data_IF_013939463841
#
_entry.id   IF_013939463841
#
_cell.length_a   1.000
_cell.length_b   1.000
_cell.length_c   1.000
_cell.angle_alpha   90.00
_cell.angle_beta   90.00
_cell.angle_gamma   90.00
#
_symmetry.space_group_name_H-M   'P 1'
#
loop_
_entity.id
_entity.type
_entity.pdbx_description
1 polymer ?
#
# COMPACT_ATOMS: atom_id res chain seq x y z
N UNK A 1 11.25 8.28 -29.24
CA UNK A 1 12.83 7.30 -29.76
C UNK A 1 12.27 5.93 -29.45
N UNK A 2 13.08 4.87 -30.29
CA UNK A 2 12.67 3.50 -29.64
C UNK A 2 13.57 2.67 -29.05
N UNK A 3 12.45 2.50 -27.98
CA UNK A 3 13.02 1.67 -26.47
C UNK A 3 12.61 0.35 -26.20
N UNK A 4 13.19 -0.83 -25.70
CA UNK A 4 12.19 -1.82 -25.09
C UNK A 4 11.29 -1.55 -24.02
N UNK A 5 10.02 -2.08 -23.82
CA UNK A 5 8.79 -2.01 -23.13
C UNK A 5 9.91 -2.25 -21.59
N UNK A 6 10.54 -3.11 -21.64
CA UNK A 6 11.26 -3.40 -19.62
C UNK A 6 11.97 -2.25 -19.98
N UNK A 7 12.77 -1.88 -20.56
CA UNK A 7 13.84 -1.11 -20.23
C UNK A 7 12.98 0.54 -20.16
N UNK A 8 11.85 0.52 -20.66
CA UNK A 8 10.69 1.88 -20.28
C UNK A 8 10.35 2.06 -18.82
N UNK A 9 9.90 0.76 -18.92
CA UNK A 9 9.52 0.67 -17.45
C UNK A 9 10.25 0.68 -16.19
N UNK A 10 11.66 0.26 -16.51
CA UNK A 10 12.94 0.38 -15.50
C UNK A 10 13.29 2.14 -15.62
N UNK A 11 13.52 2.74 -16.44
CA UNK A 11 13.41 3.89 -16.45
C UNK A 11 12.56 5.06 -15.85
N UNK A 12 10.51 4.57 -15.93
CA UNK A 12 10.06 5.15 -15.82
C UNK A 12 9.81 5.09 -13.74
N UNK A 13 9.82 3.69 -13.72
CA UNK A 13 9.99 3.23 -12.25
C UNK A 13 11.23 4.37 -10.98
N UNK A 14 12.30 4.28 -11.77
CA UNK A 14 12.87 5.02 -11.37
C UNK A 14 12.75 6.34 -11.35
N UNK A 15 12.37 6.78 -12.30
CA UNK A 15 11.89 8.43 -12.54
C UNK A 15 11.03 9.15 -11.71
N UNK A 16 10.17 8.08 -11.60
CA UNK A 16 9.45 7.63 -10.29
C UNK A 16 9.43 7.99 -8.84
N UNK A 17 10.39 7.59 -8.68
CA UNK A 17 11.18 7.22 -7.55
C UNK A 17 12.06 6.31 -6.71
N UNK A 18 10.86 5.07 -7.23
CA UNK A 18 11.06 3.95 -6.89
C UNK A 18 12.59 3.30 -7.14
N UNK A 19 13.39 2.60 -5.90
CA UNK A 19 14.55 2.71 -6.18
C UNK A 19 14.72 1.46 -5.53
N UNK A 20 13.72 0.52 -5.13
CA UNK A 20 14.23 -1.18 -4.82
C UNK A 20 13.34 -1.89 -5.51
N UNK A 21 13.57 -3.12 -6.04
CA UNK A 21 12.92 -3.76 -6.94
C UNK A 21 13.12 -5.85 -6.03
N UNK A 22 12.36 -5.94 -5.34
CA UNK A 22 12.58 -7.14 -4.32
C UNK A 22 12.11 -7.98 -5.46
N UNK A 23 12.21 -9.37 -5.37
CA UNK A 23 12.73 -10.30 -7.21
C UNK A 23 12.65 -11.66 -6.54
N UNK A 24 12.42 -12.82 -7.48
CA UNK A 24 12.75 -13.71 -7.94
C UNK A 24 12.32 -14.07 -9.22
N UNK A 25 13.71 -14.30 -10.15
CA UNK A 25 14.10 -14.31 -11.30
C UNK A 25 12.93 -15.66 -12.24
N UNK A 26 12.48 -15.53 -13.11
CA UNK A 26 12.51 -16.69 -13.65
C UNK A 26 12.05 -15.89 -15.11
N UNK A 27 11.63 -17.36 -16.08
CA UNK A 27 11.64 -17.26 -17.42
C UNK A 27 10.34 -16.48 -18.25
N UNK A 28 9.57 -16.18 -17.49
CA UNK A 28 8.47 -15.29 -17.82
C UNK A 28 8.59 -13.54 -17.74
N UNK A 29 9.37 -13.63 -16.91
CA UNK A 29 9.99 -12.38 -16.35
C UNK A 29 11.12 -11.55 -16.93
N UNK A 30 11.74 -12.29 -17.89
CA UNK A 30 13.31 -12.13 -17.63
C UNK A 30 13.86 -11.21 -18.80
N UNK A 31 12.83 -10.43 -19.47
CA UNK A 31 13.61 -9.17 -20.00
C UNK A 31 13.03 -7.80 -19.05
N UNK A 32 12.00 -7.87 -18.27
CA UNK A 32 12.11 -7.09 -16.53
C UNK A 32 12.83 -7.35 -15.98
N UNK A 33 13.52 -8.98 -15.36
CA UNK A 33 14.63 -9.21 -14.45
C UNK A 33 15.98 -8.35 -15.22
N UNK A 34 16.47 -8.98 -16.98
CA UNK A 34 17.18 -8.04 -17.08
C UNK A 34 17.84 -5.98 -16.95
N UNK A 35 16.11 -5.88 -17.41
CA UNK A 35 16.20 -4.62 -17.33
C UNK A 35 15.97 -3.45 -16.02
N UNK A 36 15.50 -4.29 -15.27
CA UNK A 36 15.77 -3.69 -13.41
C UNK A 36 16.97 -4.45 -13.24
N UNK A 37 17.76 -5.44 -13.40
CA UNK A 37 19.11 -6.01 -12.59
C UNK A 37 19.99 -4.86 -13.39
N UNK A 38 19.91 -4.90 -14.56
CA UNK A 38 21.46 -3.50 -15.23
C UNK A 38 21.15 -2.04 -14.85
N UNK A 39 19.78 -1.93 -14.68
CA UNK A 39 19.45 -0.01 -14.65
C UNK A 39 19.79 0.82 -13.47
N UNK A 40 21.15 1.39 -13.69
CA UNK A 40 21.57 1.97 -12.94
C UNK A 40 20.99 2.89 -11.47
N UNK A 41 20.12 3.11 -11.30
CA UNK A 41 19.10 3.27 -10.15
C UNK A 41 18.28 2.66 -9.27
N UNK A 42 18.34 1.49 -9.87
CA UNK A 42 17.37 0.32 -9.55
C UNK A 42 18.36 -0.79 -8.55
N UNK A 43 18.16 -0.53 -7.29
CA UNK A 43 18.78 -1.67 -6.67
C UNK A 43 17.61 -3.55 -6.75
N UNK A 44 18.23 -4.49 -7.17
CA UNK A 44 17.88 -5.48 -7.02
C UNK A 44 17.56 -6.53 -6.16
N UNK A 45 17.11 -6.81 -5.06
CA UNK A 45 17.26 -8.01 -3.68
C UNK A 45 16.21 -9.24 -4.04
N UNK A 46 17.23 -10.00 -4.93
CA UNK A 46 17.11 -11.35 -4.80
C UNK A 46 16.62 -12.85 -3.51
N UNK A 47 15.20 -12.60 -3.94
CA UNK A 47 14.88 -13.55 -2.68
C UNK A 47 14.77 -15.07 -2.95
N UNK A 48 14.14 -15.66 -2.00
CA UNK A 48 14.22 -17.67 -2.74
C UNK A 48 13.00 -17.94 -2.68
N UNK A 49 11.83 -16.52 -2.46
CA UNK A 49 10.40 -17.14 -2.33
C UNK A 49 9.55 -15.80 -2.64
N UNK A 50 8.22 -15.85 -3.42
CA UNK A 50 7.71 -14.49 -3.97
C UNK A 50 7.32 -14.08 -2.59
N UNK A 51 7.01 -14.73 -1.93
CA UNK A 51 5.58 -14.21 -0.29
C UNK A 51 6.86 -13.31 -0.54
N UNK A 52 8.38 -13.75 -0.12
CA UNK A 52 9.23 -12.83 0.28
C UNK A 52 9.31 -11.50 0.04
N UNK A 53 9.33 -11.48 -1.41
CA UNK A 53 9.63 -10.48 -1.96
C UNK A 53 8.20 -9.71 -2.06
N UNK A 54 7.28 -10.25 -1.61
CA UNK A 54 5.76 -8.85 -1.26
C UNK A 54 6.03 -8.33 -0.22
N UNK A 55 6.18 -9.29 0.49
CA UNK A 55 6.12 -9.17 2.23
C UNK A 55 7.66 -7.91 2.77
N UNK A 56 8.70 -8.18 1.72
CA UNK A 56 9.52 -7.35 2.08
C UNK A 56 9.56 -5.87 1.19
N UNK A 57 8.59 -5.66 0.21
CA UNK A 57 8.27 -4.62 -0.29
C UNK A 57 7.46 -3.93 0.56
N UNK A 58 6.04 -4.25 1.14
CA UNK A 58 5.18 -4.22 1.99
C UNK A 58 6.00 -3.34 3.13
N UNK A 59 7.19 -3.82 4.14
CA UNK A 59 7.61 -3.48 5.16
C UNK A 59 8.66 -2.40 4.55
N UNK A 60 9.47 -2.63 3.44
CA UNK A 60 10.04 -1.66 3.16
C UNK A 60 8.96 0.04 2.74
N UNK A 61 7.77 -0.28 2.67
CA UNK A 61 7.01 1.05 2.26
C UNK A 61 6.12 1.88 3.65
N UNK A 62 6.57 0.91 4.70
CA UNK A 62 5.50 1.18 5.98
C UNK A 62 6.98 2.10 6.92
N UNK A 63 8.22 2.12 6.23
CA UNK A 63 9.46 2.40 7.03
C UNK A 63 9.08 4.16 6.80
N UNK A 64 8.38 4.91 5.63
CA UNK A 64 8.62 6.27 5.12
C UNK A 64 7.71 6.98 4.01
N UNK A 65 6.70 5.94 4.00
CA UNK A 65 6.20 6.16 1.96
C UNK A 65 6.34 5.21 1.13
N UNK A 66 7.82 5.27 1.00
CA UNK A 66 8.27 5.05 0.02
C UNK A 66 7.82 3.96 -0.91
N UNK A 67 7.36 3.49 -1.83
CA UNK A 67 6.86 2.67 -2.81
C UNK A 67 8.36 1.64 -3.62
N UNK A 68 8.50 0.42 -2.69
CA UNK A 68 9.04 -0.55 -4.02
C UNK A 68 8.53 -1.60 -4.72
N UNK A 69 8.99 -2.25 -5.82
CA UNK A 69 8.36 -2.78 -7.06
C UNK A 69 8.76 -4.12 -6.21
N UNK A 70 7.91 -4.91 -6.74
CA UNK A 70 8.04 -6.86 -6.67
C UNK A 70 7.84 -6.37 -8.32
N UNK A 71 8.76 -7.94 -8.66
CA UNK A 71 8.73 -8.26 -10.33
C UNK A 71 8.82 -9.89 -9.81
N UNK A 72 7.98 -10.97 -10.41
CA UNK A 72 7.81 -12.19 -10.22
C UNK A 72 7.61 -12.62 -11.75
N UNK A 73 7.64 -14.27 -11.74
CA UNK A 73 7.24 -14.60 -12.56
C UNK A 73 6.01 -15.07 -12.63
N UNK A 74 5.47 -15.96 -14.14
CA UNK A 74 4.30 -16.78 -14.40
C UNK A 74 3.95 -17.44 -13.33
N UNK A 75 2.30 -17.58 -13.93
CA UNK A 75 1.61 -18.98 -12.58
C UNK A 75 2.33 -19.11 -11.16
N UNK A 76 2.83 -19.69 -10.98
CA UNK A 76 2.84 -20.09 -9.63
C UNK A 76 4.19 -19.08 -8.67
N UNK A 77 4.89 -18.08 -9.65
CA UNK A 77 5.98 -16.82 -9.19
C UNK A 77 4.83 -15.70 -8.74
N UNK A 78 3.72 -15.22 -9.57
CA UNK A 78 2.62 -14.46 -9.20
C UNK A 78 2.10 -15.20 -8.06
N UNK A 79 1.12 -15.94 -8.31
CA UNK A 79 0.17 -16.66 -7.23
C UNK A 79 1.08 -16.61 -5.83
N UNK A 80 2.16 -16.87 -5.42
CA UNK A 80 3.01 -16.92 -4.57
C UNK A 80 3.30 -15.35 -3.28
N UNK A 81 3.07 -14.46 -4.47
CA UNK A 81 3.38 -13.51 -4.23
C UNK A 81 2.08 -12.84 -3.19
N UNK A 82 0.93 -13.55 -3.34
CA UNK A 82 -0.54 -13.00 -3.27
C UNK A 82 -0.70 -12.23 -1.63
N UNK A 83 -0.07 -13.62 -0.69
CA UNK A 83 0.09 -13.50 0.59
C UNK A 83 0.39 -11.86 0.94
N UNK A 84 1.94 -11.46 0.42
CA UNK A 84 2.51 -10.34 0.66
C UNK A 84 1.30 -9.00 0.43
N UNK A 85 0.68 -8.81 -0.75
CA UNK A 85 0.16 -8.26 -1.28
C UNK A 85 -1.19 -8.04 -0.72
N UNK A 86 -1.76 -9.38 0.07
CA UNK A 86 -2.98 -8.84 0.90
C UNK A 86 -2.55 -8.42 2.28
N UNK A 87 -1.10 -8.66 2.73
CA UNK A 87 -0.70 -7.95 3.86
C UNK A 87 -0.79 -6.17 3.49
N UNK A 88 0.15 -5.71 2.16
CA UNK A 88 -0.46 -4.78 2.05
C UNK A 88 -1.73 -3.94 2.02
N UNK A 89 -2.46 -4.70 1.22
CA UNK A 89 -3.81 -4.46 0.76
C UNK A 89 -4.76 -3.75 1.80
N UNK A 90 -4.55 -4.58 3.16
CA UNK A 90 -5.35 -4.45 4.61
C UNK A 90 -4.61 -3.21 5.30
N UNK A 91 -3.38 -3.21 5.01
CA UNK A 91 -2.81 -2.04 6.13
C UNK A 91 -2.62 -0.73 4.79
N UNK A 92 -3.59 -0.81 4.26
CA UNK A 92 -3.30 0.72 3.05
C UNK A 92 -1.96 0.86 2.89
N UNK A 93 -1.42 0.10 2.12
CA UNK A 93 0.59 -0.29 1.85
C UNK A 93 0.59 0.19 0.49
N UNK A 94 1.01 1.55 -0.37
CA UNK A 94 1.38 1.08 -1.69
C UNK A 94 2.65 0.20 -2.07
N UNK A 95 2.11 -0.48 -3.09
CA UNK A 95 2.93 -1.44 -3.35
C UNK A 95 3.17 -1.64 -5.37
N UNK A 96 3.99 -1.53 -5.62
CA UNK A 96 3.83 -1.64 -7.39
C UNK A 96 4.47 -3.48 -7.50
N UNK A 97 3.47 -4.15 -8.10
CA UNK A 97 3.61 -5.17 -8.09
C UNK A 97 3.34 -6.09 -10.09
N UNK A 98 4.74 -6.21 -10.45
CA UNK A 98 4.82 -6.95 -12.33
C UNK A 98 4.82 -8.41 -11.93
N UNK A 99 3.98 -8.73 -12.44
CA UNK A 99 4.33 -10.70 -12.60
C UNK A 99 4.86 -10.80 -14.08
N UNK A 100 5.12 -11.55 -14.71
CA UNK A 100 5.55 -12.04 -16.17
C UNK A 100 4.52 -12.88 -16.35
N UNK A 101 4.15 -13.10 -17.34
CA UNK A 101 3.55 -14.04 -18.15
C UNK A 101 4.11 -15.06 -19.79
N UNK A 102 3.09 -15.69 -19.82
CA UNK A 102 3.60 -16.62 -21.25
C UNK A 102 3.65 -15.54 -22.12
N UNK A 103 4.14 -16.05 -23.56
CA UNK A 103 3.51 -15.24 -24.49
C UNK A 103 2.15 -15.30 -24.99
N UNK A 104 1.57 -13.83 -24.99
CA UNK A 104 -0.16 -13.10 -25.14
C UNK A 104 -0.34 -14.37 -26.49
N UNK A 105 0.17 -14.86 -27.14
CA UNK A 105 -0.31 -15.34 -28.38
C UNK A 105 -0.26 -16.67 -28.09
N UNK A 106 0.17 -17.12 -27.17
CA UNK A 106 0.29 -18.41 -26.38
C UNK A 106 -0.45 -18.81 -25.36
N UNK A 107 -1.31 -17.91 -24.89
CA UNK A 107 -2.59 -17.88 -23.83
C UNK A 107 -3.66 -18.37 -24.16
N UNK A 108 -4.45 -19.04 -23.38
CA UNK A 108 -6.23 -19.41 -23.51
C UNK A 108 -6.61 -18.22 -24.16
N UNK A 109 -6.27 -17.12 -23.34
CA UNK A 109 -7.33 -15.52 -23.62
C UNK A 109 -7.42 -15.71 -25.28
N UNK A 110 -5.74 -15.35 -25.55
CA UNK A 110 -5.60 -14.97 -26.98
C UNK A 110 -6.24 -16.37 -28.13
N UNK A 111 -6.34 -17.69 -27.56
CA UNK A 111 -6.61 -18.62 -28.46
C UNK A 111 -7.84 -19.04 -28.75
N UNK A 112 -8.88 -17.76 -27.55
CA UNK A 112 -10.46 -18.11 -27.37
C UNK A 112 -10.86 -19.63 -27.58
N UNK A 113 -10.17 -20.90 -26.73
CA UNK A 113 -10.50 -22.08 -26.75
C UNK A 113 -11.09 -22.02 -25.15
N UNK A 114 -11.67 -22.65 -24.87
CA UNK A 114 -12.31 -23.19 -23.70
C UNK A 114 -10.71 -24.12 -22.92
N UNK A 115 -9.55 -23.89 -22.49
CA UNK A 115 -9.30 -25.10 -22.40
C UNK A 115 -8.97 -24.50 -20.98
N UNK A 116 -8.27 -25.10 -20.16
CA UNK A 116 -7.89 -24.75 -18.17
C UNK A 116 -6.53 -23.82 -18.56
N UNK A 117 -5.69 -24.48 -19.08
CA UNK A 117 -3.78 -23.66 -19.59
C UNK A 117 -3.76 -23.75 -21.06
N UNK A 118 -3.14 -23.20 -21.48
CA UNK A 118 -2.07 -23.59 -22.71
C UNK A 118 -0.62 -22.96 -22.70
N UNK A 119 -0.48 -22.07 -22.49
CA UNK A 119 0.93 -21.53 -22.29
C UNK A 119 2.05 -22.24 -20.93
N UNK A 120 2.99 -22.09 -20.95
CA UNK A 120 3.95 -22.86 -20.12
C UNK A 120 3.31 -22.20 -18.76
N UNK A 121 3.13 -22.47 -17.41
CA UNK A 121 2.79 -21.99 -16.06
C UNK A 121 1.76 -20.80 -16.33
N UNK A 122 1.05 -20.90 -17.52
CA UNK A 122 -0.18 -19.89 -17.49
C UNK A 122 -1.15 -19.69 -16.04
N UNK A 123 -1.36 -18.53 -15.83
CA UNK A 123 -2.41 -18.01 -14.72
C UNK A 123 -3.26 -16.91 -15.16
N UNK A 124 -4.46 -17.03 -15.86
CA UNK A 124 -5.06 -15.23 -15.28
C UNK A 124 -4.92 -14.72 -13.81
N UNK A 125 -3.74 -13.94 -13.76
CA UNK A 125 -3.59 -13.70 -12.42
C UNK A 125 -4.69 -12.40 -12.30
N UNK A 126 -4.68 -11.61 -13.18
CA UNK A 126 -5.46 -10.27 -12.81
C UNK A 126 -7.35 -10.43 -12.05
N UNK A 127 -7.84 -11.27 -12.76
CA UNK A 127 -8.82 -11.69 -11.66
C UNK A 127 -8.60 -12.22 -10.34
N UNK A 128 -7.56 -13.02 -9.95
CA UNK A 128 -7.47 -13.52 -8.54
C UNK A 128 -7.08 -12.08 -7.37
N UNK A 129 -6.30 -11.34 -8.10
CA UNK A 129 -5.57 -10.18 -7.21
C UNK A 129 -7.24 -8.88 -7.94
N UNK A 130 -7.96 -8.66 -8.18
CA UNK A 130 -8.37 -7.45 -8.29
C UNK A 130 -9.13 -7.25 -7.13
N UNK A 131 -9.09 -8.20 -6.20
CA UNK A 131 -10.24 -7.57 -4.97
C UNK A 131 -9.04 -7.38 -3.83
N UNK A 132 -8.02 -7.79 -3.97
CA UNK A 132 -6.55 -7.00 -3.14
C UNK A 132 -5.80 -5.52 -3.53
N UNK A 133 -6.20 -5.51 -4.82
CA UNK A 133 -5.47 -4.45 -5.29
C UNK A 133 -6.39 -3.15 -5.69
N UNK A 134 -6.44 -2.02 -6.23
CA UNK A 134 -6.64 -0.94 -6.14
C UNK A 134 -6.64 -0.69 -8.12
N UNK A 135 -6.10 -1.56 -8.49
CA UNK A 135 -5.54 -1.57 -10.29
C UNK A 135 -5.20 -2.93 -10.48
N UNK A 136 -5.30 -3.87 -11.30
CA UNK A 136 -4.67 -4.95 -11.76
C UNK A 136 -5.34 -4.83 -13.18
N UNK A 137 -3.82 -4.95 -14.46
CA UNK A 137 -4.01 -5.58 -15.51
C UNK A 137 -2.85 -5.87 -16.26
N UNK A 138 -3.76 -7.05 -16.93
CA UNK A 138 -2.25 -7.55 -17.97
C UNK A 138 -2.42 -6.47 -19.49
N UNK A 139 -1.04 -6.44 -19.69
CA UNK A 139 -0.60 -5.53 -20.99
C UNK A 139 -0.37 -6.07 -22.27
N UNK A 140 -1.42 -6.29 -22.82
CA UNK A 140 -1.48 -7.16 -24.22
C UNK A 140 -0.93 -6.29 -25.48
N UNK A 141 -0.53 -5.03 -25.63
CA UNK A 141 -0.37 -3.85 -26.12
C UNK A 141 0.73 -3.64 -25.69
N UNK A 142 1.79 -3.58 -26.75
CA UNK A 142 3.16 -2.79 -26.03
C UNK A 142 2.93 -1.60 -25.73
N UNK A 143 2.29 -0.26 -26.75
CA UNK A 143 1.95 0.83 -27.17
C UNK A 143 0.89 1.54 -26.01
N UNK A 144 0.75 0.81 -25.13
CA UNK A 144 -0.23 0.30 -23.97
C UNK A 144 0.22 1.10 -22.25
N UNK A 145 1.53 0.63 -22.44
CA UNK A 145 2.41 0.50 -21.26
C UNK A 145 2.19 1.94 -20.90
N UNK A 146 2.63 2.89 -21.26
CA UNK A 146 3.25 3.92 -20.44
C UNK A 146 1.90 4.41 -19.84
N UNK A 147 0.29 4.07 -20.32
CA UNK A 147 -0.90 4.49 -19.72
C UNK A 147 -1.04 3.50 -18.57
N UNK A 148 -1.01 2.19 -18.60
CA UNK A 148 -1.15 1.27 -17.47
C UNK A 148 0.02 1.90 -16.27
N UNK A 149 1.59 1.81 -16.97
CA UNK A 149 1.66 2.04 -15.79
C UNK A 149 1.66 3.55 -14.85
N UNK A 150 1.75 4.74 -15.79
CA UNK A 150 1.52 5.94 -15.19
C UNK A 150 -0.14 5.75 -14.39
N UNK A 151 -1.30 4.91 -14.68
CA UNK A 151 -2.24 4.97 -14.28
C UNK A 151 -2.50 4.06 -12.81
N UNK A 152 -1.38 2.93 -12.67
CA UNK A 152 -0.83 2.25 -11.81
C UNK A 152 -0.15 3.31 -10.35
N UNK A 153 0.84 3.32 -11.18
CA UNK A 153 1.35 4.80 -10.21
C UNK A 153 0.81 5.27 -9.65
N UNK A 154 -0.14 6.29 -9.72
CA UNK A 154 -1.05 7.55 -9.74
C UNK A 154 -1.99 6.61 -8.70
N UNK A 155 -2.86 5.59 -8.92
CA UNK A 155 -3.45 3.87 -8.07
C UNK A 155 -3.12 3.82 -6.75
N UNK A 156 -1.78 3.52 -6.81
CA UNK A 156 -1.49 2.97 -5.83
C UNK A 156 -0.97 3.94 -4.41
N UNK A 157 -1.08 5.46 -4.66
CA UNK A 157 -0.85 6.45 -4.01
C UNK A 157 -2.43 7.44 -3.56
N UNK A 158 -2.73 7.59 -5.05
CA UNK A 158 -4.07 8.23 -4.83
C UNK A 158 -5.21 7.99 -3.42
N UNK A 159 -5.99 8.33 -2.94
CA UNK A 159 -6.91 8.17 -1.55
C UNK A 159 -6.31 7.62 -0.75
N UNK A 160 -6.87 6.48 -0.31
CA UNK A 160 -6.47 5.59 0.66
C UNK A 160 -5.56 4.61 -0.04
N UNK A 161 -4.12 4.73 -0.20
CA UNK A 161 -2.83 3.97 -0.76
C UNK A 161 -3.16 2.71 -0.44
N UNK A 162 -3.01 1.76 -1.45
CA UNK A 162 -2.74 0.08 -1.74
C UNK A 162 -1.73 -0.03 -3.11
N UNK A 163 -2.01 -1.23 -3.00
CA UNK A 163 -1.40 -2.11 -3.73
C UNK A 163 -1.66 -2.47 -4.99
N UNK A 164 -1.23 -2.40 -6.05
CA UNK A 164 -1.33 -2.24 -8.00
C UNK A 164 -0.41 -3.60 -8.34
N UNK A 165 -1.04 -3.97 -9.45
CA UNK A 165 -0.42 -5.14 -9.98
C UNK A 165 -0.85 -5.24 -12.19
N UNK A 166 0.38 -4.73 -11.80
CA UNK A 166 0.70 -5.08 -13.79
C UNK A 166 0.70 -6.41 -14.52
N UNK A 167 0.42 -7.20 -15.29
CA UNK A 167 0.85 -8.43 -15.95
C UNK A 167 1.33 -8.57 -17.33
N UNK A 168 2.22 -8.63 -17.14
CA UNK A 168 3.19 -8.10 -18.50
C UNK A 168 3.49 -9.55 -19.30
N UNK A 169 3.42 -10.03 -20.28
CA UNK A 169 3.06 -11.09 -21.59
C UNK A 169 5.12 -10.47 -21.93
N UNK A 170 5.57 -11.81 -22.45
CA UNK A 170 6.81 -11.97 -22.22
C UNK A 170 7.55 -11.22 -23.79
N UNK A 171 6.51 -11.49 -24.72
CA UNK A 171 6.08 -11.00 -25.89
C UNK A 171 5.99 -9.59 -25.64
N UNK A 172 5.06 -8.63 -25.03
CA UNK A 172 5.06 -7.35 -24.33
C UNK A 172 6.38 -7.00 -23.80
N UNK A 173 6.99 -7.71 -22.85
CA UNK A 173 8.65 -7.01 -22.32
C UNK A 173 9.33 -6.81 -23.27
N UNK A 174 9.38 -7.57 -24.64
CA UNK A 174 11.29 -7.57 -25.42
C UNK A 174 10.47 -6.74 -26.68
N UNK A 175 8.60 -6.10 -27.03
CA UNK A 175 8.65 -5.70 -27.73
C UNK A 175 9.46 -4.11 -27.89
N UNK A 176 10.08 -3.54 -29.12
CA UNK A 176 9.96 -2.26 -29.26
C UNK A 176 9.23 -1.23 -29.64
N UNK A 177 9.09 -0.24 -28.68
CA UNK A 177 8.05 0.79 -28.53
C UNK A 177 8.95 2.21 -29.10
N UNK A 178 7.66 3.26 -29.78
CA UNK A 178 8.43 4.34 -29.99
C UNK A 178 7.65 5.77 -28.92
N UNK A 179 8.53 5.80 -27.86
CA UNK A 179 8.10 6.41 -26.54
C UNK A 179 7.50 7.84 -26.83
N UNK A 180 7.78 8.41 -27.88
CA UNK A 180 7.32 9.49 -28.13
C UNK A 180 5.50 9.73 -28.71
N UNK A 181 5.36 8.67 -29.02
CA UNK A 181 3.04 8.42 -29.41
C UNK A 181 2.84 7.53 -28.40
N UNK A 182 3.82 7.25 -26.75
CA UNK A 182 2.92 6.69 -26.12
C UNK A 182 1.65 7.16 -25.44
N UNK A 183 0.53 6.77 -25.52
CA UNK A 183 -0.61 7.74 -24.49
C UNK A 183 -0.22 7.47 -23.44
N UNK A 184 0.03 8.69 -22.45
CA UNK A 184 -0.45 8.65 -21.27
C UNK A 184 -1.22 8.81 -20.44
N UNK A 185 -1.70 8.82 -19.09
CA UNK A 185 -2.52 8.20 -18.44
C UNK A 185 -3.05 9.99 -18.00
N UNK A 186 -4.30 10.31 -17.91
CA UNK A 186 -4.64 11.54 -17.31
C UNK A 186 -5.61 11.24 -16.31
N UNK A 187 -4.81 11.98 -15.42
CA UNK A 187 -5.53 11.62 -13.91
C UNK A 187 -6.62 12.51 -13.48
N UNK A 188 -7.06 12.65 -14.48
CA UNK A 188 -8.89 13.08 -14.53
C UNK A 188 -9.93 12.06 -14.67
N UNK A 189 -9.06 10.85 -15.37
CA UNK A 189 -10.03 9.97 -15.34
C UNK A 189 -10.15 9.44 -14.19
N UNK A 190 -9.82 9.00 -13.01
CA UNK A 190 -9.71 8.71 -11.68
C UNK A 190 -9.02 10.19 -10.67
N UNK A 191 -9.94 11.27 -10.45
CA UNK A 191 -9.72 12.50 -10.04
C UNK A 191 -9.67 12.05 -8.42
N UNK A 192 -8.52 12.71 -7.93
CA UNK A 192 -8.55 12.80 -6.53
C UNK A 192 -9.60 12.95 -5.63
N UNK A 193 -9.86 11.79 -4.36
CA UNK A 193 -11.05 12.51 -3.87
C UNK A 193 -10.64 13.01 -2.71
N UNK A 194 -10.81 14.43 -2.72
CA UNK A 194 -10.63 15.15 -1.59
C UNK A 194 -10.81 14.73 -0.20
N UNK A 195 -10.04 14.49 0.74
CA UNK A 195 -10.67 14.72 1.99
C UNK A 195 -11.78 15.78 2.31
N UNK A 196 -12.75 15.42 3.28
CA UNK A 196 -13.90 15.99 3.48
C UNK A 196 -12.60 17.36 4.53
N UNK A 197 -12.99 18.78 4.17
CA UNK A 197 -12.27 19.76 4.54
C UNK A 197 -13.24 19.90 6.72
N UNK A 198 -12.33 19.77 7.29
CA UNK A 198 -12.92 19.75 8.86
C UNK A 198 -12.73 21.32 9.38
N UNK A 199 -14.43 21.89 9.24
CA UNK A 199 -14.69 23.44 9.51
C UNK A 199 -13.75 23.71 11.06
N UNK A 200 -13.88 24.70 11.06
CA UNK A 200 -13.08 25.78 12.16
C UNK A 200 -13.78 25.05 13.33
N UNK A 201 -14.97 24.94 13.37
CA UNK A 201 -16.01 24.71 14.15
C UNK A 201 -16.03 23.42 14.97
N UNK A 202 -15.66 22.67 13.70
CA UNK A 202 -15.76 20.96 14.73
C UNK A 202 -14.21 20.84 15.12
N UNK A 203 -13.27 21.39 14.81
CA UNK A 203 -12.20 21.59 15.69
C UNK A 203 -12.62 22.28 17.12
N UNK A 204 -13.32 23.49 16.92
CA UNK A 204 -13.15 23.99 18.11
C UNK A 204 -14.04 23.22 19.16
N UNK A 205 -15.06 22.08 18.76
CA UNK A 205 -15.79 21.42 19.48
C UNK A 205 -14.75 20.31 20.03
N UNK A 206 -13.68 19.74 19.17
CA UNK A 206 -12.46 18.54 19.37
C UNK A 206 -12.19 19.38 20.65
N UNK A 207 -11.42 20.30 20.28
CA UNK A 207 -10.49 21.41 21.61
C UNK A 207 -11.20 21.21 22.65
N UNK A 208 -12.56 21.97 22.91
CA UNK A 208 -13.52 21.78 24.09
C UNK A 208 -13.71 20.67 24.53
N UNK A 209 -13.81 19.62 23.64
CA UNK A 209 -14.04 18.12 24.44
C UNK A 209 -12.85 17.85 25.28
N UNK A 210 -11.34 17.90 24.77
CA UNK A 210 -10.21 17.54 25.23
C UNK A 210 -10.13 18.13 26.11
N UNK A 211 -10.26 19.62 26.32
CA UNK A 211 -9.64 20.51 27.56
C UNK A 211 -10.75 20.28 28.91
N UNK A 212 -12.43 19.79 28.66
CA UNK A 212 -13.21 19.29 29.62
C UNK A 212 -13.02 18.18 29.76
N UNK A 213 -12.29 17.21 29.33
CA UNK A 213 -12.11 15.60 29.85
C UNK A 213 -11.03 16.22 31.04
N UNK A 214 -11.49 14.82 31.78
CA UNK A 214 -10.51 14.56 32.72
C UNK A 214 -9.41 13.35 32.63
N UNK A 215 -9.55 12.75 31.83
CA UNK A 215 -8.86 11.16 31.14
C UNK A 215 -8.84 11.22 29.69
N UNK A 216 -8.18 12.33 28.99
CA UNK A 216 -7.97 12.18 27.72
C UNK A 216 -7.44 11.50 27.03
N UNK A 217 -7.39 11.35 25.57
CA UNK A 217 -6.17 9.81 25.02
C UNK A 217 -6.31 10.47 23.45
N UNK A 218 -4.93 9.93 23.23
CA UNK A 218 -4.64 10.44 21.80
C UNK A 218 -4.51 8.96 21.05
N UNK A 219 -4.89 8.36 19.91
CA UNK A 219 -4.71 7.01 19.56
C UNK A 219 -4.36 7.44 18.19
N UNK A 220 -2.85 7.58 17.49
CA UNK A 220 -2.79 7.80 15.94
C UNK A 220 -2.61 6.05 15.53
N UNK A 221 -3.21 5.85 14.34
CA UNK A 221 -3.20 4.75 13.25
C UNK A 221 -1.97 5.17 12.65
N UNK A 222 -1.70 4.27 11.33
CA UNK A 222 -0.56 4.40 10.43
C UNK A 222 -1.20 5.14 9.13
N UNK A 223 -2.52 5.62 9.67
CA UNK A 223 -2.97 6.73 8.61
C UNK A 223 -1.98 7.58 8.98
N UNK A 224 -1.87 8.58 9.95
CA UNK A 224 -0.82 9.34 10.37
C UNK A 224 0.01 9.62 9.17
N UNK A 225 1.15 8.47 9.33
CA UNK A 225 1.76 8.11 8.08
C UNK A 225 2.19 8.44 7.04
N UNK A 226 0.60 7.56 6.64
CA UNK A 226 0.36 7.42 5.01
C UNK A 226 -0.08 9.25 4.89
N UNK A 227 -0.53 9.85 5.58
CA UNK A 227 -0.61 11.11 5.49
C UNK A 227 0.52 12.02 5.53
N UNK A 228 1.79 11.57 5.29
CA UNK A 228 2.75 12.05 6.38
C UNK A 228 2.92 13.04 6.95
N UNK A 229 1.94 12.95 7.93
CA UNK A 229 1.79 14.22 8.94
C UNK A 229 2.09 13.87 10.37
N UNK A 230 3.41 13.02 10.58
CA UNK A 230 4.12 12.53 11.57
C UNK A 230 4.57 13.32 12.81
N UNK A 231 5.48 14.35 11.69
CA UNK A 231 5.76 15.95 12.76
C UNK A 231 4.65 16.38 12.98
N UNK A 232 3.82 16.51 12.22
CA UNK A 232 2.83 17.35 13.02
C UNK A 232 1.78 16.91 14.06
N UNK A 233 2.03 15.54 14.08
CA UNK A 233 1.41 14.78 15.49
C UNK A 233 2.16 15.06 16.28
N UNK A 234 3.39 15.29 16.70
CA UNK A 234 4.52 15.06 17.02
C UNK A 234 4.57 16.72 17.92
N UNK A 235 4.47 17.39 17.12
CA UNK A 235 3.95 18.57 17.67
C UNK A 235 2.73 18.58 18.61
N UNK A 236 1.28 18.33 18.08
CA UNK A 236 0.36 18.01 18.68
C UNK A 236 0.07 17.40 19.92
N UNK A 237 0.72 16.45 19.61
CA UNK A 237 1.30 15.80 21.45
C UNK A 237 1.97 16.49 22.32
N UNK A 238 2.73 17.14 21.91
CA UNK A 238 3.28 18.63 23.11
C UNK A 238 2.88 19.58 23.16
N UNK A 239 2.11 19.82 22.13
CA UNK A 239 1.17 21.02 22.82
C UNK A 239 0.03 20.52 23.55
N UNK A 240 -0.45 19.78 23.57
CA UNK A 240 -1.92 18.98 24.04
C UNK A 240 -1.11 18.94 25.41
N UNK A 241 -0.49 18.03 25.68
CA UNK A 241 0.17 17.54 26.93
C UNK A 241 -0.81 15.85 27.20
N UNK A 242 -1.64 15.31 26.45
CA UNK A 242 -2.30 14.45 27.14
C UNK A 242 -1.18 12.51 26.50
N UNK A 243 -1.98 11.82 27.43
CA UNK A 243 -1.44 10.64 27.36
C UNK A 243 -1.80 9.90 25.62
N UNK A 244 -0.79 9.28 25.47
CA UNK A 244 -0.94 8.79 23.61
C UNK A 244 -0.53 6.99 23.77
N UNK A 245 -1.39 6.58 23.09
CA UNK A 245 -1.45 4.82 23.17
C UNK A 245 -1.50 5.11 21.27
N UNK A 246 -0.41 3.96 21.50
CA UNK A 246 -0.33 3.36 19.42
C UNK A 246 -0.81 1.74 19.77
N UNK A 247 -1.26 1.86 18.48
CA UNK A 247 -1.67 0.29 18.37
C UNK A 247 -0.86 -0.81 17.53
N UNK A 248 -0.77 -1.82 17.31
CA UNK A 248 0.22 -2.49 15.97
C UNK A 248 0.71 -2.07 14.90
N UNK A 249 -0.07 -1.92 14.24
CA UNK A 249 -0.09 -1.20 13.39
C UNK A 249 1.17 0.54 13.11
N UNK A 250 1.03 1.31 14.31
CA UNK A 250 1.50 2.27 15.03
C UNK A 250 2.31 2.44 15.46
N UNK A 251 3.08 1.47 15.78
CA UNK A 251 3.89 1.21 17.41
C UNK A 251 4.88 2.38 16.98
N UNK A 252 5.30 2.31 16.35
CA UNK A 252 6.71 3.48 16.51
C UNK A 252 6.24 5.10 15.90
N UNK A 253 4.63 5.01 16.06
CA UNK A 253 4.51 6.54 16.06
C UNK A 253 4.98 7.61 17.28
N UNK A 254 5.05 6.80 18.59
CA UNK A 254 5.76 7.59 19.74
C UNK A 254 7.23 6.68 20.39
N UNK A 255 7.91 7.44 20.76
CA UNK A 255 9.32 6.52 21.56
C UNK A 255 8.58 6.05 23.06
N UNK A 256 9.35 5.06 23.37
CA UNK A 256 8.84 4.29 24.75
C UNK A 256 9.42 5.35 25.70
N UNK A 257 10.18 5.88 25.67
CA UNK A 257 10.74 7.16 26.52
C UNK A 257 9.97 8.28 26.78
N UNK A 258 9.15 8.44 25.54
CA UNK A 258 8.14 9.80 25.95
C UNK A 258 7.20 10.17 27.21
N UNK A 259 7.63 11.28 27.46
CA UNK A 259 6.40 11.23 29.07
C UNK A 259 5.21 11.25 28.73
N UNK A 260 4.53 11.54 27.66
CA UNK A 260 3.32 11.18 27.31
C UNK A 260 2.96 9.86 26.76
N UNK A 261 3.77 8.95 26.64
CA UNK A 261 3.55 7.15 25.82
C UNK A 261 2.66 6.87 27.45
N UNK A 262 1.65 6.53 26.70
CA UNK A 262 1.10 5.61 28.15
C UNK A 262 0.77 3.81 27.85
N UNK A 263 1.48 4.05 26.38
CA UNK A 263 1.45 2.23 26.31
C UNK A 263 0.90 1.82 24.98
N UNK A 264 0.72 0.56 24.36
CA UNK A 264 0.37 -0.03 23.42
C UNK A 264 -1.26 -0.85 24.01
N UNK A 265 -2.16 -0.72 22.89
CA UNK A 265 -3.74 -0.85 23.28
C UNK A 265 -4.06 -2.04 22.38
N UNK A 266 -4.92 -2.85 22.56
CA UNK A 266 -5.09 -4.42 21.79
C UNK A 266 -4.89 -5.62 21.98
N UNK A 267 -5.01 -6.48 21.40
CA UNK A 267 -5.01 -8.19 21.67
C UNK A 267 -3.28 -7.81 22.46
N UNK A 268 -2.70 -7.78 21.78
CA UNK A 268 -1.14 -7.81 21.96
C UNK A 268 -0.50 -6.61 22.82
N UNK A 269 -1.32 -5.67 22.94
CA UNK A 269 -1.13 -3.94 24.18
C UNK A 269 -0.64 -4.87 25.44
N UNK A 270 0.42 -3.46 25.71
CA UNK A 270 0.54 -3.55 27.18
C UNK A 270 -0.65 -3.31 27.97
N UNK A 271 -0.44 -3.57 29.63
CA UNK A 271 -1.59 -3.42 30.33
C UNK A 271 -1.67 -1.62 30.21
N UNK A 272 -0.47 -0.74 30.98
CA UNK A 272 -0.63 0.52 30.98
C UNK A 272 -1.35 1.14 29.66
N UNK A 273 -1.55 0.86 28.60
CA UNK A 273 -2.31 1.39 27.34
C UNK A 273 -3.51 0.69 27.45
N UNK A 274 -3.84 -0.16 27.08
CA UNK A 274 -5.13 -1.01 27.79
C UNK A 274 -5.84 -0.12 28.99
N UNK A 275 -5.27 -0.27 30.04
CA UNK A 275 -6.28 0.44 31.22
C UNK A 275 -6.07 2.04 30.61
N UNK A 276 -5.41 3.09 30.29
CA UNK A 276 -5.42 4.87 29.40
C UNK A 276 -6.66 4.26 28.53
N UNK A 277 -7.34 3.69 27.75
CA UNK A 277 -8.01 3.15 26.59
C UNK A 277 -9.10 3.28 27.58
N UNK A 278 -9.84 2.20 28.20
CA UNK A 278 -10.97 1.82 28.58
C UNK A 278 -10.92 2.76 29.87
N UNK A 279 -10.22 3.44 30.30
CA UNK A 279 -10.49 4.20 31.69
C UNK A 279 -10.88 5.68 31.05
N UNK A 280 -10.04 6.15 29.55
CA UNK A 280 -10.27 7.11 29.08
C UNK A 280 -12.50 8.14 29.08
N UNK A 281 -12.10 9.37 28.55
CA UNK A 281 -13.84 9.62 28.63
C UNK A 281 -13.56 10.51 27.03
N UNK A 282 -12.73 11.07 27.04
CA UNK A 282 -12.55 11.17 25.64
C UNK A 282 -11.27 10.77 24.49
N UNK A 283 -11.82 9.96 23.87
CA UNK A 283 -10.31 9.37 22.78
C UNK A 283 -10.40 9.95 21.37
N UNK A 284 -9.17 10.79 20.98
CA UNK A 284 -9.27 11.05 19.49
C UNK A 284 -7.94 9.82 19.23
N UNK A 285 -8.83 9.22 18.17
CA UNK A 285 -8.10 8.64 16.78
C UNK A 285 -8.12 8.75 15.83
N UNK A 286 -6.64 9.22 15.38
CA UNK A 286 -6.13 9.88 14.12
C UNK A 286 -6.12 8.72 13.16
N UNK A 287 -6.55 8.26 11.84
CA UNK A 287 -5.78 7.49 10.94
C UNK A 287 -5.83 5.95 11.65
N UNK A 288 -6.47 5.54 12.34
CA UNK A 288 -7.03 4.22 12.61
C UNK A 288 -8.00 3.32 12.50
N UNK A 289 -7.64 2.17 12.08
CA UNK A 289 -8.98 1.50 11.41
C UNK A 289 -10.04 1.39 12.57
N UNK A 290 -9.53 1.16 13.65
CA UNK A 290 -10.09 0.43 14.44
C UNK A 290 -10.56 -1.56 14.90
N UNK A 291 -9.29 -1.91 14.05
CA UNK A 291 -9.84 -3.56 13.66
C UNK A 291 -10.08 -4.42 14.81
N UNK A 292 -10.39 -5.61 14.55
CA UNK A 292 -10.75 -6.45 15.69
C UNK A 292 -9.55 -6.64 16.65
N UNK A 293 -8.23 -6.87 15.98
CA UNK A 293 -7.00 -7.11 17.01
C UNK A 293 -7.07 -6.16 18.40
N UNK A 294 -7.57 -4.62 17.58
CA UNK A 294 -7.26 -3.38 18.68
C UNK A 294 -8.74 -3.47 19.57
N UNK A 295 -9.87 -3.77 19.07
CA UNK A 295 -10.79 -3.61 19.45
C UNK A 295 -11.62 -4.58 20.34
N UNK A 296 -10.83 -6.27 20.18
CA UNK A 296 -11.25 -7.13 20.29
C UNK A 296 -13.00 -7.56 19.54
N UNK A 297 -13.42 -9.00 19.79
CA UNK A 297 -14.38 -9.25 18.99
C UNK A 297 -15.54 -8.39 19.70
N UNK A 298 -15.47 -8.21 21.27
CA UNK A 298 -16.60 -7.28 22.13
C UNK A 298 -16.08 -6.19 21.89
N UNK A 299 -16.58 -5.60 20.43
CA UNK A 299 -16.03 -3.94 20.31
C UNK A 299 -16.96 -3.02 20.73
N UNK A 300 -18.16 -3.72 21.59
CA UNK A 300 -19.21 -2.63 22.28
C UNK A 300 -18.24 -2.07 23.73
N UNK A 301 -17.64 -3.14 24.30
CA UNK A 301 -17.26 -2.96 25.59
C UNK A 301 -15.74 -2.36 25.58
N UNK A 302 -15.10 -1.90 24.13
CA UNK A 302 -14.38 -1.04 23.55
C UNK A 302 -14.10 0.62 24.02
N UNK A 303 -13.33 0.86 24.91
CA UNK A 303 -13.17 2.46 25.36
C UNK A 303 -14.97 3.09 25.48
N UNK A 304 -15.51 2.03 26.02
CA UNK A 304 -16.88 1.98 26.74
C UNK A 304 -17.51 3.32 27.66
N UNK A 305 -16.43 3.99 28.37
CA UNK A 305 -16.54 5.21 28.97
C UNK A 305 -16.38 6.63 27.96
N UNK A 306 -15.72 6.09 27.07
CA UNK A 306 -14.87 7.09 26.05
C UNK A 306 -15.87 7.86 24.99
N UNK A 307 -15.57 9.34 25.05
CA UNK A 307 -16.26 9.85 23.76
C UNK A 307 -15.40 10.01 22.84
N UNK A 308 -16.08 9.16 21.53
CA UNK A 308 -14.68 8.79 20.83
C UNK A 308 -15.13 9.17 19.65
N UNK A 309 -13.86 9.96 18.76
CA UNK A 309 -13.62 11.23 17.92
C UNK A 309 -12.84 10.30 16.98
N UNK A 310 -13.64 9.65 15.83
CA UNK A 310 -12.32 9.41 14.74
C UNK A 310 -12.12 10.42 13.67
N UNK A 311 -10.72 10.08 13.14
CA UNK A 311 -10.67 10.69 11.82
C UNK A 311 -9.90 9.81 10.80
N UNK A 312 -10.73 9.61 10.38
CA UNK A 312 -10.07 9.18 8.88
C UNK A 312 -10.12 9.19 7.68
N UNK A 313 -9.88 8.92 6.40
CA UNK A 313 -9.95 9.24 5.27
C UNK A 313 -11.05 8.19 4.93
N UNK A 314 -11.70 7.53 5.35
CA UNK A 314 -12.61 6.41 4.88
C UNK A 314 -13.64 6.55 5.86
N UNK A 315 -14.69 6.76 5.14
CA UNK A 315 -16.06 7.12 6.11
C UNK A 315 -16.39 6.15 6.14
N UNK A 316 -16.42 4.91 6.21
CA UNK A 316 -16.91 3.50 6.55
C UNK A 316 -16.14 2.88 7.95
N UNK A 317 -15.06 3.13 7.96
CA UNK A 317 -13.95 3.49 9.16
C UNK A 317 -14.49 3.47 10.62
#
# INVERSE_FOLDING_TARGET
MKQKVSDYIADHIAEWGIRDVFTVTGGGAMHMNDAFGHHPKLHCTYQHHEQACAMAAEAYARMDNRMAAVCVTTGPGATNAITGVLGGWMDSIPMLVFSGQARYATTVAASGLKLRSMGVQECNIVPVVTSITKYAQIIIHPEDIRYHLEKALYMAVNGRPGPVWLDIPLDVQGAVIDTEKLRGYDPQENPKEKPAEISQDIIQQILDKIEKSRRPVLFPGNGVRLAGAMDDFQKLVNILGVPVITGMSSVDAMESEHPYFAGRSGGTGTRPGNFALQNSDVLLSIGNRQGFAQTGFQYQDWARGSYTILNDIDENE
#
